data_IF_515033171518
#
_entry.id   IF_515033171518
#
_cell.length_a   1.000
_cell.length_b   1.000
_cell.length_c   1.000
_cell.angle_alpha   90.00
_cell.angle_beta   90.00
_cell.angle_gamma   90.00
#
_symmetry.space_group_name_H-M   'P 1'
#
loop_
_entity.id
_entity.type
_entity.pdbx_description
1 polymer ?
#
# COMPACT_ATOMS: atom_id res chain seq x y z
N UNK A 1 16.73 -18.62 22.12
CA UNK A 1 16.76 -19.94 21.05
C UNK A 1 15.81 -19.85 19.54
N UNK A 2 16.75 -19.83 18.79
CA UNK A 2 16.71 -19.94 17.03
C UNK A 2 15.68 -20.48 16.81
N UNK A 3 14.20 -19.47 16.45
CA UNK A 3 13.14 -20.14 15.92
C UNK A 3 13.69 -20.71 14.28
N UNK A 4 14.35 -21.67 14.01
CA UNK A 4 14.02 -22.28 12.40
C UNK A 4 12.81 -22.04 11.62
N UNK A 5 12.84 -21.36 10.84
CA UNK A 5 11.73 -21.09 9.93
C UNK A 5 11.51 -22.37 9.40
N UNK A 6 10.55 -23.40 9.77
CA UNK A 6 10.34 -24.32 9.21
C UNK A 6 9.25 -23.90 8.31
N UNK A 7 9.26 -23.61 6.99
CA UNK A 7 8.13 -23.00 5.91
C UNK A 7 8.40 -24.36 4.85
N UNK A 8 8.11 -25.60 5.31
CA UNK A 8 8.08 -26.57 4.42
C UNK A 8 7.66 -26.34 3.07
N UNK A 9 6.03 -25.33 2.82
CA UNK A 9 5.11 -25.14 1.90
C UNK A 9 5.81 -24.02 0.79
N UNK A 10 6.45 -22.83 1.35
CA UNK A 10 7.09 -22.35 0.90
C UNK A 10 8.99 -21.94 0.79
N UNK A 11 9.35 -23.06 1.05
CA UNK A 11 10.39 -23.46 -0.06
C UNK A 11 10.16 -24.56 -0.77
N UNK A 12 8.64 -25.34 -0.48
CA UNK A 12 8.61 -26.12 -1.65
C UNK A 12 7.97 -25.40 -3.10
N UNK A 13 7.44 -24.33 -2.63
CA UNK A 13 7.06 -23.23 -4.14
C UNK A 13 8.52 -22.96 -4.67
N UNK A 14 9.12 -22.27 -3.48
CA UNK A 14 10.45 -22.11 -4.44
C UNK A 14 11.36 -22.75 -5.44
N UNK A 15 11.29 -24.23 -4.96
CA UNK A 15 11.60 -25.28 -5.45
C UNK A 15 11.17 -25.19 -6.85
N UNK A 16 9.67 -25.54 -6.72
CA UNK A 16 8.90 -25.67 -7.98
C UNK A 16 9.12 -24.80 -9.08
N UNK A 17 9.72 -23.38 -8.41
CA UNK A 17 10.13 -22.26 -9.43
C UNK A 17 11.26 -22.77 -9.86
N UNK A 18 11.74 -23.34 -9.01
CA UNK A 18 13.20 -23.75 -9.59
C UNK A 18 13.61 -24.99 -10.65
N UNK A 19 12.37 -26.14 -10.06
CA UNK A 19 12.22 -26.72 -11.07
C UNK A 19 11.98 -26.52 -12.47
N UNK A 20 10.95 -25.86 -12.31
CA UNK A 20 10.27 -24.69 -13.86
C UNK A 20 11.43 -24.56 -14.63
N UNK A 21 12.30 -23.28 -13.83
CA UNK A 21 13.68 -22.78 -14.62
C UNK A 21 14.53 -23.64 -14.72
N UNK A 22 14.85 -24.58 -14.22
CA UNK A 22 16.34 -25.22 -14.26
C UNK A 22 15.59 -26.36 -15.05
N UNK A 23 14.30 -26.50 -15.29
CA UNK A 23 14.02 -28.40 -16.77
C UNK A 23 14.52 -28.04 -17.70
N UNK A 24 15.26 -27.09 -18.32
CA UNK A 24 16.51 -26.78 -19.77
C UNK A 24 17.59 -27.97 -19.69
N UNK A 25 17.80 -28.67 -18.54
CA UNK A 25 19.01 -29.49 -18.18
C UNK A 25 18.23 -30.93 -17.14
N UNK A 26 18.09 -31.43 -17.73
CA UNK A 26 18.35 -32.66 -17.54
C UNK A 26 17.95 -33.43 -15.87
N UNK A 27 16.62 -33.73 -15.70
CA UNK A 27 16.47 -34.72 -14.31
C UNK A 27 15.91 -36.14 -15.37
N UNK A 28 16.71 -37.15 -15.04
CA UNK A 28 16.75 -38.43 -15.31
C UNK A 28 15.75 -38.99 -13.85
N UNK A 29 14.25 -38.24 -13.89
CA UNK A 29 13.32 -39.15 -13.45
C UNK A 29 12.08 -39.80 -14.18
N UNK A 30 11.80 -40.60 -13.98
CA UNK A 30 10.70 -41.19 -15.14
C UNK A 30 9.16 -40.77 -13.92
N UNK A 31 8.19 -39.55 -14.24
CA UNK A 31 7.00 -39.50 -13.92
C UNK A 31 5.77 -39.93 -15.23
N UNK A 32 5.53 -40.58 -14.42
CA UNK A 32 4.24 -41.13 -14.69
C UNK A 32 3.18 -39.62 -14.90
N UNK A 33 2.70 -38.98 -16.23
CA UNK A 33 2.55 -37.81 -16.26
C UNK A 33 3.31 -36.62 -15.98
N UNK A 34 3.73 -36.37 -17.07
CA UNK A 34 4.93 -35.19 -17.24
C UNK A 34 3.96 -34.07 -18.10
N UNK A 35 3.91 -32.98 -17.33
CA UNK A 35 3.06 -31.80 -18.02
C UNK A 35 4.26 -30.83 -18.65
N UNK A 36 4.72 -30.76 -20.16
CA UNK A 36 5.71 -30.08 -20.74
C UNK A 36 4.73 -28.15 -20.59
N UNK A 37 5.60 -27.40 -20.13
CA UNK A 37 5.34 -25.77 -20.20
C UNK A 37 5.93 -25.20 -20.88
N UNK A 38 5.75 -24.77 -22.21
CA UNK A 38 5.94 -23.78 -23.17
C UNK A 38 6.14 -22.27 -23.25
N UNK A 39 6.90 -21.44 -24.05
CA UNK A 39 6.67 -20.33 -24.09
C UNK A 39 5.99 -19.38 -23.30
N UNK A 40 6.89 -19.47 -21.62
CA UNK A 40 6.45 -18.78 -20.72
C UNK A 40 7.46 -17.91 -20.10
N UNK A 41 6.99 -16.34 -20.14
CA UNK A 41 7.72 -15.75 -18.59
C UNK A 41 7.56 -15.55 -17.71
N UNK A 42 8.30 -15.60 -16.86
CA UNK A 42 8.22 -15.66 -15.41
C UNK A 42 8.24 -14.02 -14.92
N UNK A 43 7.83 -13.43 -14.41
CA UNK A 43 7.73 -11.46 -13.52
C UNK A 43 7.32 -12.53 -11.70
N UNK A 44 8.27 -12.30 -10.98
CA UNK A 44 8.47 -12.03 -9.71
C UNK A 44 8.28 -10.72 -8.36
N UNK A 45 7.63 -10.60 -7.49
CA UNK A 45 7.97 -9.46 -6.48
C UNK A 45 8.52 -9.99 -5.33
N UNK A 46 9.39 -10.16 -4.54
CA UNK A 46 9.32 -10.26 -2.97
C UNK A 46 10.18 -8.63 -2.42
N UNK A 47 9.27 -9.37 -1.17
CA UNK A 47 9.81 -7.64 -0.45
C UNK A 47 11.27 -7.96 0.42
N UNK A 48 11.99 -7.14 0.47
CA UNK A 48 13.29 -6.91 0.60
C UNK A 48 13.66 -7.67 2.05
N UNK A 49 14.66 -8.79 2.03
CA UNK A 49 15.05 -9.42 3.25
C UNK A 49 15.39 -8.66 4.56
N UNK A 50 14.46 -8.73 6.17
CA UNK A 50 14.16 -7.77 6.71
C UNK A 50 13.34 -8.44 7.71
N UNK A 51 14.00 -8.22 9.09
CA UNK A 51 13.68 -8.82 9.79
C UNK A 51 13.04 -10.49 9.93
N UNK A 52 12.00 -10.89 10.23
CA UNK A 52 11.81 -12.64 10.26
C UNK A 52 11.46 -12.82 8.68
N UNK A 53 11.99 -12.29 7.51
CA UNK A 53 11.83 -12.44 6.36
C UNK A 53 12.64 -13.35 5.50
N UNK A 54 12.09 -14.75 5.01
CA UNK A 54 13.14 -15.55 4.69
C UNK A 54 14.03 -15.32 3.30
N UNK A 55 15.60 -15.22 3.33
CA UNK A 55 16.23 -14.51 2.07
C UNK A 55 16.44 -15.88 1.29
N UNK A 56 16.20 -15.12 -0.17
CA UNK A 56 16.01 -16.03 -1.17
C UNK A 56 17.16 -16.76 -1.69
N UNK A 57 17.39 -18.09 -2.19
CA UNK A 57 18.72 -18.61 -2.34
C UNK A 57 19.30 -17.82 -3.45
N UNK A 58 20.62 -17.85 -3.57
CA UNK A 58 21.41 -17.14 -4.80
C UNK A 58 21.16 -17.95 -6.00
N UNK A 59 20.93 -19.31 -5.64
CA UNK A 59 20.80 -19.77 -7.47
C UNK A 59 19.39 -20.09 -7.89
N UNK A 60 18.21 -19.46 -7.10
CA UNK A 60 16.93 -19.23 -7.45
C UNK A 60 17.05 -17.57 -8.48
N UNK A 61 18.11 -16.39 -7.81
CA UNK A 61 18.23 -15.13 -8.17
C UNK A 61 18.96 -15.57 -9.13
N UNK A 62 20.04 -16.00 -9.56
CA UNK A 62 21.06 -16.28 -10.68
C UNK A 62 20.05 -16.21 -12.28
N UNK A 63 18.97 -16.74 -12.10
CA UNK A 63 17.87 -16.63 -13.86
C UNK A 63 16.76 -15.38 -13.58
N UNK A 64 16.82 -14.53 -12.62
CA UNK A 64 16.41 -13.17 -12.55
C UNK A 64 16.48 -12.38 -12.77
N UNK A 65 16.65 -10.94 -13.47
CA UNK A 65 17.32 -9.85 -13.28
C UNK A 65 16.27 -9.29 -11.89
N UNK A 66 16.85 -8.78 -11.33
CA UNK A 66 16.71 -7.98 -9.88
C UNK A 66 16.49 -6.50 -10.38
N UNK A 67 15.43 -6.20 -9.74
CA UNK A 67 14.96 -4.52 -9.51
C UNK A 67 14.73 -4.26 -8.33
N UNK A 68 15.06 -3.11 -8.01
CA UNK A 68 15.21 -2.79 -6.33
C UNK A 68 14.25 -1.48 -6.95
N UNK A 69 13.05 -1.61 -5.86
CA UNK A 69 12.11 -0.31 -5.93
C UNK A 69 12.13 0.56 -4.90
N UNK A 70 12.87 1.37 -4.56
CA UNK A 70 12.59 2.32 -3.04
C UNK A 70 11.67 2.87 -3.35
N UNK A 71 11.26 3.55 -1.86
CA UNK A 71 9.98 4.29 -1.95
C UNK A 71 10.04 5.35 -2.55
N UNK A 72 8.40 5.50 -2.79
CA UNK A 72 8.64 7.00 -3.89
C UNK A 72 8.92 8.33 -2.95
N UNK A 73 9.20 9.07 -3.69
CA UNK A 73 9.36 10.44 -3.25
C UNK A 73 7.89 11.27 -2.75
N UNK A 74 7.71 12.09 -1.70
CA UNK A 74 7.12 12.61 -1.47
C UNK A 74 6.39 13.46 -2.93
N UNK A 75 6.48 13.92 -3.94
CA UNK A 75 6.06 14.74 -4.81
C UNK A 75 5.62 13.70 -5.87
N UNK A 76 6.18 12.22 -6.01
CA UNK A 76 5.98 11.34 -6.64
C UNK A 76 4.66 11.02 -6.22
N UNK A 77 4.12 10.84 -4.84
CA UNK A 77 2.95 10.35 -4.06
C UNK A 77 1.94 11.55 -4.35
N UNK A 78 2.61 12.80 -4.38
CA UNK A 78 1.29 13.85 -4.85
C UNK A 78 1.06 14.15 -6.04
N UNK A 79 1.89 13.61 -7.14
CA UNK A 79 1.50 13.22 -8.46
C UNK A 79 0.47 12.10 -9.07
N UNK A 80 1.10 11.05 -8.30
CA UNK A 80 0.17 9.97 -8.61
C UNK A 80 -1.32 10.25 -7.89
N UNK A 81 -1.56 10.33 -6.53
CA UNK A 81 -2.49 10.72 -6.37
C UNK A 81 -3.55 12.21 -6.58
N UNK A 82 -2.84 12.87 -7.32
CA UNK A 82 -3.22 14.27 -7.76
C UNK A 82 -4.17 13.95 -9.25
N UNK A 83 -3.97 12.99 -9.89
CA UNK A 83 -3.97 12.24 -11.08
C UNK A 83 -4.81 11.48 -11.11
N UNK A 84 -5.10 10.59 -10.15
CA UNK A 84 -6.43 9.56 -9.88
C UNK A 84 -7.44 10.53 -9.31
N UNK A 85 -7.17 11.17 -8.32
CA UNK A 85 -8.37 12.22 -8.08
C UNK A 85 -9.16 12.94 -8.81
N UNK A 86 -7.96 13.84 -9.62
CA UNK A 86 -8.68 14.77 -10.62
C UNK A 86 -9.13 14.27 -11.72
N UNK A 87 -8.70 12.62 -12.28
CA UNK A 87 -9.30 12.30 -13.28
C UNK A 87 -11.20 11.66 -12.93
N UNK A 88 -11.02 11.32 -11.71
CA UNK A 88 -12.26 10.95 -11.48
C UNK A 88 -13.26 12.22 -11.13
N UNK A 89 -12.75 13.40 -10.44
CA UNK A 89 -13.60 14.19 -10.23
C UNK A 89 -14.31 15.00 -11.86
N UNK A 90 -13.20 15.09 -12.73
CA UNK A 90 -13.62 15.50 -13.68
C UNK A 90 -14.45 14.27 -14.58
N UNK A 91 -13.89 12.85 -14.45
CA UNK A 91 -15.18 11.94 -15.70
C UNK A 91 -16.66 12.35 -14.84
N UNK A 92 -16.44 12.58 -13.64
CA UNK A 92 -18.24 12.54 -13.00
C UNK A 92 -18.61 13.79 -12.85
N UNK A 93 -18.04 14.88 -13.40
CA UNK A 93 -18.38 16.35 -13.72
C UNK A 93 -18.75 16.87 -12.69
N UNK A 94 -18.19 16.83 -11.42
CA UNK A 94 -18.22 17.18 -10.16
C UNK A 94 -17.68 18.98 -10.40
N UNK A 95 -18.88 19.82 -9.45
CA UNK A 95 -18.94 20.66 -9.12
C UNK A 95 -16.97 21.43 -9.03
N UNK A 96 -17.00 22.61 -10.13
CA UNK A 96 -16.02 23.62 -10.14
C UNK A 96 -14.82 23.78 -8.78
N UNK A 97 -15.85 24.20 -7.77
CA UNK A 97 -15.98 24.11 -6.52
C UNK A 97 -14.59 22.86 -5.80
N UNK A 98 -15.66 21.67 -5.95
CA UNK A 98 -14.86 21.05 -5.58
C UNK A 98 -13.64 20.17 -6.13
N UNK A 99 -13.78 20.23 -7.70
CA UNK A 99 -12.22 19.92 -8.47
C UNK A 99 -10.78 20.69 -7.93
N UNK A 100 -11.20 21.76 -7.78
CA UNK A 100 -10.58 23.08 -6.78
C UNK A 100 -9.66 22.33 -5.66
N UNK A 101 -9.89 21.76 -4.71
CA UNK A 101 -9.74 20.90 -3.57
C UNK A 101 -8.78 19.95 -3.82
N UNK A 102 -8.85 19.34 -4.79
CA UNK A 102 -8.01 18.17 -5.23
C UNK A 102 -6.67 18.48 -4.88
N UNK A 103 -5.85 18.87 -5.24
CA UNK A 103 -4.16 19.51 -4.82
C UNK A 103 -4.59 19.58 -3.13
N UNK A 104 -5.36 20.21 -2.44
CA UNK A 104 -5.69 20.37 -0.94
C UNK A 104 -5.42 18.59 -0.51
N UNK A 105 -6.56 17.67 -0.95
CA UNK A 105 -7.08 16.80 -0.58
C UNK A 105 -5.42 16.34 -0.63
N UNK A 106 -5.41 15.92 -1.52
CA UNK A 106 -3.74 15.09 -1.70
C UNK A 106 -3.02 15.50 -0.72
N UNK A 107 -2.68 16.55 -0.64
CA UNK A 107 -1.31 17.09 0.47
C UNK A 107 -1.76 16.87 1.47
N UNK A 108 -3.28 17.63 2.42
CA UNK A 108 -3.73 16.59 3.17
C UNK A 108 -3.20 15.21 3.70
N UNK A 109 -4.28 14.50 2.86
CA UNK A 109 -3.89 12.95 2.76
C UNK A 109 -2.57 12.10 3.04
N UNK A 110 -1.50 12.87 2.26
CA UNK A 110 0.04 12.72 2.43
C UNK A 110 0.58 12.93 3.44
N UNK A 111 0.30 14.51 4.30
CA UNK A 111 0.79 14.79 5.61
C UNK A 111 0.36 14.30 6.37
N UNK A 112 -1.09 13.98 6.90
CA UNK A 112 -1.64 13.00 7.88
C UNK A 112 -0.70 11.59 8.12
N UNK A 113 -1.10 10.94 6.52
CA UNK A 113 0.06 9.55 6.68
C UNK A 113 1.28 9.79 7.13
N UNK A 114 2.10 10.68 6.96
CA UNK A 114 3.33 10.52 7.09
C UNK A 114 3.63 10.88 8.63
N UNK A 115 2.87 11.83 9.53
CA UNK A 115 2.40 11.90 10.65
C UNK A 115 2.34 10.86 11.90
N UNK A 116 1.10 10.24 11.03
CA UNK A 116 0.85 8.68 11.87
C UNK A 116 1.78 8.04 11.21
N UNK A 117 2.68 7.43 10.34
CA UNK A 117 3.69 6.56 10.65
C UNK A 117 4.94 7.03 11.31
N UNK A 118 5.13 8.57 11.83
CA UNK A 118 6.21 8.77 12.29
C UNK A 118 5.56 8.70 14.15
N UNK A 119 4.43 9.18 14.60
CA UNK A 119 3.94 9.58 15.78
C UNK A 119 3.36 7.90 16.39
N UNK A 120 2.76 7.30 15.58
CA UNK A 120 2.44 5.96 15.97
C UNK A 120 2.65 4.77 15.06
N UNK A 121 4.27 4.32 16.09
CA UNK A 121 4.91 3.31 15.61
C UNK A 121 4.30 1.92 16.37
N UNK A 122 4.69 0.81 15.49
CA UNK A 122 4.42 -0.04 16.05
C UNK A 122 4.98 -0.78 17.68
N UNK A 123 4.50 -1.19 18.32
CA UNK A 123 5.42 -1.53 19.14
C UNK A 123 5.13 -3.14 19.54
N UNK A 124 5.22 -3.89 20.10
CA UNK A 124 4.97 -5.20 21.13
C UNK A 124 3.70 -5.46 21.85
N UNK A 125 3.16 -4.55 22.13
CA UNK A 125 1.90 -4.12 22.47
C UNK A 125 1.28 -3.78 21.41
N UNK A 126 1.18 -3.01 20.48
CA UNK A 126 0.50 -2.85 19.65
C UNK A 126 1.08 -2.75 18.12
N UNK A 127 1.38 -4.11 17.64
CA UNK A 127 2.15 -4.52 16.30
C UNK A 127 0.90 -4.02 15.61
N UNK A 128 -0.46 -4.16 15.61
CA UNK A 128 -1.22 -3.60 14.13
C UNK A 128 -1.07 -1.92 14.03
N UNK A 129 -0.16 -1.34 14.96
CA UNK A 129 -0.23 -0.05 14.37
C UNK A 129 0.51 0.41 13.00
N UNK A 130 0.62 -0.41 12.48
CA UNK A 130 1.72 -0.20 10.73
C UNK A 130 0.57 0.25 9.89
N UNK A 131 1.36 1.59 9.68
CA UNK A 131 0.87 2.20 8.40
C UNK A 131 1.90 2.30 7.21
N UNK A 132 1.55 2.47 5.84
CA UNK A 132 1.98 1.83 5.24
C UNK A 132 1.02 2.41 3.70
N UNK A 133 1.80 2.63 2.36
CA UNK A 133 1.40 3.57 1.21
C UNK A 133 -0.15 3.09 1.07
N UNK A 134 -0.68 1.77 1.41
CA UNK A 134 -1.75 1.50 1.22
C UNK A 134 -2.73 1.87 2.29
N UNK A 135 -2.68 2.55 3.12
CA UNK A 135 -3.64 3.31 3.82
C UNK A 135 -4.15 4.75 3.05
N UNK A 136 -3.00 5.27 2.44
CA UNK A 136 -2.86 6.65 1.54
C UNK A 136 -3.98 5.66 0.24
N UNK A 137 -3.91 4.91 -0.35
CA UNK A 137 -4.32 4.90 -1.45
C UNK A 137 -5.84 4.31 -1.08
N UNK A 138 -6.15 3.34 0.04
CA UNK A 138 -7.71 3.42 0.69
C UNK A 138 -8.37 4.83 0.62
N UNK A 139 -7.45 5.94 1.51
CA UNK A 139 -7.88 7.07 1.45
C UNK A 139 -8.48 7.71 0.20
N UNK A 140 -7.83 7.32 -0.64
CA UNK A 140 -8.01 7.96 -2.15
C UNK A 140 -9.26 7.21 -2.64
N UNK A 141 -8.90 5.55 -2.50
CA UNK A 141 -10.28 5.05 -2.77
C UNK A 141 -11.94 5.32 -2.20
N UNK A 142 -11.80 5.49 -0.62
CA UNK A 142 -12.82 6.13 -0.51
C UNK A 142 -13.56 7.40 -0.97
N UNK A 143 -12.64 8.58 -1.09
CA UNK A 143 -12.92 9.66 -2.03
C UNK A 143 -13.18 9.04 -3.51
N UNK A 144 -12.55 8.49 -3.73
CA UNK A 144 -13.36 7.72 -5.21
C UNK A 144 -14.82 7.12 -5.47
N UNK A 145 -15.30 7.07 -3.97
CA UNK A 145 -16.95 6.25 -4.02
C UNK A 145 -17.70 7.11 -4.01
N UNK A 146 -17.11 9.09 -3.95
CA UNK A 146 -18.13 9.97 -3.87
C UNK A 146 -18.65 10.47 -4.84
N UNK A 147 -20.49 10.61 -5.04
CA UNK A 147 -21.50 10.80 -5.63
C UNK A 147 -21.54 12.65 -5.78
N UNK A 148 -21.21 12.98 -6.93
CA UNK A 148 -21.55 14.00 -7.48
C UNK A 148 -22.86 15.06 -6.63
N UNK A 149 -24.37 14.56 -6.72
CA UNK A 149 -25.26 15.17 -6.11
C UNK A 149 -24.96 15.61 -4.80
N UNK A 150 -24.09 14.36 -4.09
CA UNK A 150 -23.78 14.63 -2.55
C UNK A 150 -22.71 15.33 -2.10
N UNK A 151 -21.82 15.34 -2.98
CA UNK A 151 -20.40 16.29 -2.79
C UNK A 151 -20.72 17.70 -3.78
N UNK A 152 -21.65 19.07 -3.14
CA UNK A 152 -22.19 19.85 -4.50
C UNK A 152 -20.92 20.96 -3.52
N UNK A 153 -20.07 21.11 -2.06
CA UNK A 153 -19.75 22.21 -1.47
C UNK A 153 -18.21 21.50 -1.03
N UNK A 154 -17.90 22.75 -0.93
CA UNK A 154 -16.16 22.62 -0.08
C UNK A 154 -16.64 21.78 1.07
N UNK A 155 -17.23 21.97 2.21
CA UNK A 155 -17.13 21.67 3.52
C UNK A 155 -18.03 20.42 3.18
N UNK A 156 -18.61 20.14 2.44
CA UNK A 156 -18.98 18.66 2.19
C UNK A 156 -17.82 17.85 1.56
N UNK A 157 -17.04 18.28 0.94
CA UNK A 157 -15.48 17.91 0.51
C UNK A 157 -14.94 17.20 1.58
N UNK A 158 -14.45 18.16 2.57
CA UNK A 158 -13.84 18.11 3.91
C UNK A 158 -14.29 17.26 4.69
N UNK A 159 -15.74 17.06 5.01
CA UNK A 159 -16.31 16.17 5.50
C UNK A 159 -16.38 14.95 5.48
N UNK A 160 -15.99 14.36 4.13
CA UNK A 160 -16.29 13.34 3.75
C UNK A 160 -15.03 13.31 3.76
N UNK A 161 -13.86 13.89 3.46
CA UNK A 161 -11.98 13.69 3.51
C UNK A 161 -11.91 13.42 4.94
N UNK A 162 -12.43 14.07 5.95
CA UNK A 162 -12.47 14.28 7.31
C UNK A 162 -12.82 12.55 7.88
N UNK A 163 -14.01 11.83 7.37
CA UNK A 163 -14.83 10.89 7.71
C UNK A 163 -13.62 9.40 6.82
N UNK A 164 -13.24 9.33 5.57
CA UNK A 164 -12.36 8.56 4.78
C UNK A 164 -11.05 8.64 5.78
N UNK A 165 -10.47 9.21 6.50
CA UNK A 165 -8.89 9.44 7.06
C UNK A 165 -9.30 8.82 8.37
N UNK A 166 -10.57 9.12 8.93
CA UNK A 166 -10.84 8.85 9.76
C UNK A 166 -11.19 7.23 9.88
N UNK A 167 -11.99 6.83 9.20
CA UNK A 167 -12.00 5.13 9.12
C UNK A 167 -10.60 4.14 8.36
N UNK A 168 -9.62 4.91 8.08
CA UNK A 168 -8.77 4.21 7.57
C UNK A 168 -8.06 4.24 8.78
N UNK A 169 -7.06 5.36 9.20
CA UNK A 169 -6.19 5.28 10.51
C UNK A 169 -6.99 5.02 11.93
N UNK A 170 -8.00 5.91 12.22
CA UNK A 170 -8.23 6.15 13.76
C UNK A 170 -9.05 4.65 13.82
N UNK A 171 -10.08 4.27 12.98
CA UNK A 171 -10.44 2.74 13.66
C UNK A 171 -9.21 1.67 14.13
N UNK A 172 -8.08 1.75 13.66
CA UNK A 172 -7.18 0.95 13.97
C UNK A 172 -6.49 1.11 15.22
N UNK A 173 -6.87 2.24 15.93
CA UNK A 173 -6.10 2.78 16.98
C UNK A 173 -7.13 1.78 18.28
N UNK A 174 -6.55 1.57 19.08
CA UNK A 174 -7.04 1.00 20.49
C UNK A 174 -7.29 2.17 21.50
N UNK A 175 -6.19 2.78 22.08
CA UNK A 175 -6.29 3.42 22.96
C UNK A 175 -6.97 4.80 22.78
N UNK A 176 -7.72 5.46 24.01
CA UNK A 176 -8.09 6.88 23.57
C UNK A 176 -7.24 8.00 23.60
N UNK A 177 -6.14 7.19 24.27
CA UNK A 177 -4.86 8.85 24.28
C UNK A 177 -4.36 9.25 22.59
N UNK A 178 -4.34 7.64 21.90
CA UNK A 178 -3.96 7.65 20.79
C UNK A 178 -4.93 8.38 19.92
N UNK A 179 -6.18 8.13 20.16
CA UNK A 179 -7.13 8.63 19.47
C UNK A 179 -7.62 9.90 19.23
N UNK A 180 -7.32 10.96 20.72
CA UNK A 180 -7.34 11.59 20.91
C UNK A 180 -6.35 12.81 20.28
N UNK A 181 -5.58 12.20 20.37
CA UNK A 181 -4.28 13.01 19.26
C UNK A 181 -4.37 12.87 17.75
N UNK A 182 -5.02 12.11 17.03
CA UNK A 182 -5.47 11.26 15.74
C UNK A 182 -6.37 12.72 15.62
N UNK A 183 -7.15 12.96 16.43
CA UNK A 183 -8.44 14.12 16.31
C UNK A 183 -7.51 15.72 15.95
N UNK A 184 -6.37 15.85 17.23
CA UNK A 184 -6.09 16.97 16.85
C UNK A 184 -4.96 17.06 15.52
N UNK A 185 -4.46 15.94 15.00
CA UNK A 185 -3.88 15.62 13.92
C UNK A 185 -4.81 16.24 12.71
N UNK A 186 -5.95 16.32 12.84
CA UNK A 186 -6.67 16.00 11.98
C UNK A 186 -7.14 17.09 11.87
N UNK A 187 -7.59 17.96 13.14
CA UNK A 187 -8.41 19.65 13.04
C UNK A 187 -6.94 20.55 12.97
N UNK A 188 -5.50 19.73 13.04
CA UNK A 188 -4.74 20.74 12.70
C UNK A 188 -4.31 20.83 11.13
N UNK A 189 -4.42 19.87 10.59
CA UNK A 189 -4.69 19.62 8.91
C UNK A 189 -5.34 20.12 8.22
N UNK A 190 -6.65 20.24 8.72
CA UNK A 190 -8.17 20.48 8.16
C UNK A 190 -8.04 22.19 8.22
N UNK A 191 -7.43 22.78 9.55
CA UNK A 191 -7.37 24.24 9.60
C UNK A 191 -6.30 24.53 8.31
N UNK A 192 -4.86 23.69 8.70
CA UNK A 192 -3.81 24.29 7.76
C UNK A 192 -4.00 24.63 6.00
N UNK A 193 -4.82 23.30 5.76
CA UNK A 193 -4.97 23.16 4.20
C UNK A 193 -6.05 24.00 3.72
N UNK A 194 -7.21 23.84 4.83
CA UNK A 194 -8.78 24.28 4.26
C UNK A 194 -9.00 25.59 4.83
N UNK A 195 -8.47 26.18 5.76
CA UNK A 195 -8.58 27.93 6.06
C UNK A 195 -10.57 28.00 6.35
#
# INVERSE_FOLDING_TARGET
MLFSTQTTSAQTQAQILKQLVKKSRNRRIPPKNKKRVEDVTLVAACAPPSGARTELSQRLLKHFSIFTLPQPSTNSLQHIFQVQIGCHLESQNFLPVVQKCRELLVTAAIAIYYKMCRQMLPTPVKPHYTFNMRDLAKVAQGLLQAHESEIASREKTIILFAHEVSRVFHDRLSDEKDRQMFYTFLSDDLHNYFK
#
